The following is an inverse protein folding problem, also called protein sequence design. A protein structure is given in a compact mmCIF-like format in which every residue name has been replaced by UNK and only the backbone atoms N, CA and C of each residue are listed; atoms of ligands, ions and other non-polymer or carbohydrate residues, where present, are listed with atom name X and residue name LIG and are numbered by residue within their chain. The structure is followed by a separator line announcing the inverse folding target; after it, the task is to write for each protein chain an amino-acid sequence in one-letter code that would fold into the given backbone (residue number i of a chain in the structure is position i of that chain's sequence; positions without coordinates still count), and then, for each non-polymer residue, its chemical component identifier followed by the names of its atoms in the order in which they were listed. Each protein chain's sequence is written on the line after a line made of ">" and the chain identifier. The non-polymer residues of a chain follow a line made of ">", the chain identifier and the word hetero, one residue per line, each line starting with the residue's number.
data_IF_984584626085
#
_entry.id   IF_984584626085
#
_cell.length_a   1.000
_cell.length_b   1.000
_cell.length_c   1.000
_cell.angle_alpha   90.00
_cell.angle_beta   90.00
_cell.angle_gamma   90.00
#
_symmetry.space_group_name_H-M   'P 1'
#
loop_
_entity.id
_entity.type
_entity.pdbx_description
1 polymer ?
#
# COMPACT_ATOMS: atom_id res chain seq x y z
N UNK A 1 -4.36 14.57 -6.51
CA UNK A 1 -4.65 15.10 -5.84
C UNK A 1 -4.03 14.87 -4.11
N UNK A 2 -3.46 15.82 -3.40
CA UNK A 2 -2.92 15.73 -2.24
C UNK A 2 -4.20 15.12 -1.32
N UNK A 3 -3.68 14.01 -0.53
CA UNK A 3 -4.37 13.67 0.76
C UNK A 3 -4.03 13.83 1.84
N UNK A 4 -2.97 13.57 2.30
CA UNK A 4 -2.10 13.99 3.95
C UNK A 4 -1.01 14.64 3.58
N UNK A 5 0.40 14.61 4.85
CA UNK A 5 2.27 14.89 4.11
C UNK A 5 2.72 14.70 3.32
N UNK A 6 2.25 13.45 2.56
CA UNK A 6 3.33 12.44 1.77
C UNK A 6 2.02 11.75 0.43
N UNK A 7 1.13 11.65 1.11
CA UNK A 7 -0.26 10.84 0.29
C UNK A 7 -0.76 11.64 -0.96
N UNK A 8 -0.66 11.15 -2.09
CA UNK A 8 -1.45 11.72 -3.00
C UNK A 8 -1.91 10.63 -4.14
N UNK A 9 -3.59 10.73 -4.75
CA UNK A 9 -3.80 10.19 -5.76
C UNK A 9 -3.32 10.72 -7.42
N UNK A 10 -2.94 9.73 -7.99
CA UNK A 10 -2.83 10.84 -9.70
C UNK A 10 -3.01 9.71 -10.81
N UNK A 11 -3.14 10.16 -12.15
CA UNK A 11 -3.59 9.20 -13.03
C UNK A 11 -1.81 8.91 -13.53
N UNK A 12 -1.90 7.84 -14.01
CA UNK A 12 -0.52 7.53 -14.75
C UNK A 12 -0.60 7.36 -16.15
N UNK A 13 0.57 7.55 -17.38
CA UNK A 13 0.70 6.81 -18.22
C UNK A 13 1.80 6.23 -18.94
N UNK A 14 2.18 5.19 -18.74
CA UNK A 14 3.32 4.37 -19.21
C UNK A 14 3.58 4.49 -20.65
N UNK A 15 4.90 5.26 -20.68
CA UNK A 15 5.91 5.36 -22.21
C UNK A 15 6.85 4.41 -22.13
N UNK A 16 7.26 3.70 -23.29
CA UNK A 16 7.42 2.74 -23.89
C UNK A 16 8.60 3.47 -24.86
N UNK A 17 9.91 3.84 -24.00
CA UNK A 17 10.76 4.53 -24.18
C UNK A 17 12.17 3.28 -25.58
N UNK A 18 11.55 2.34 -25.77
CA UNK A 18 12.02 1.54 -27.17
C UNK A 18 11.54 1.65 -28.40
N UNK A 19 9.84 2.15 -28.38
CA UNK A 19 8.98 1.85 -29.22
C UNK A 19 8.69 4.01 -30.05
N UNK A 20 8.87 4.48 -28.38
CA UNK A 20 8.71 5.79 -28.38
C UNK A 20 6.99 6.35 -28.47
N UNK A 21 6.44 5.23 -28.00
CA UNK A 21 5.06 5.41 -27.99
C UNK A 21 4.43 5.40 -26.58
N UNK A 22 3.00 5.62 -26.16
CA UNK A 22 2.71 5.03 -24.58
C UNK A 22 1.97 3.93 -24.97
N UNK A 23 1.76 3.37 -23.87
CA UNK A 23 1.53 2.13 -23.38
C UNK A 23 -0.04 1.79 -23.47
N UNK A 24 -1.01 1.61 -24.61
CA UNK A 24 -2.61 1.96 -24.36
C UNK A 24 -3.47 0.87 -23.74
N UNK A 25 -2.63 -0.50 -23.80
CA UNK A 25 -3.10 -2.02 -23.43
C UNK A 25 -2.84 -1.97 -22.20
N UNK A 26 -4.39 -2.76 -21.25
CA UNK A 26 -4.63 -2.02 -20.25
C UNK A 26 -4.10 -0.72 -19.54
N UNK A 27 -4.75 0.13 -19.96
CA UNK A 27 -3.94 1.23 -19.11
C UNK A 27 -4.05 0.93 -17.22
N UNK A 28 -3.64 2.08 -16.63
CA UNK A 28 -3.61 2.50 -15.66
C UNK A 28 -4.98 2.79 -15.02
N UNK A 29 -5.91 2.35 -13.80
CA UNK A 29 -6.83 3.48 -13.67
C UNK A 29 -6.74 5.08 -12.68
N UNK A 30 -7.82 5.70 -13.27
CA UNK A 30 -7.21 7.21 -12.76
C UNK A 30 -7.64 6.56 -11.13
N UNK A 31 -7.18 8.31 -10.39
CA UNK A 31 -7.05 7.61 -8.57
C UNK A 31 -5.62 6.70 -8.16
N UNK A 32 -4.74 6.67 -8.77
CA UNK A 32 -4.02 5.47 -8.39
C UNK A 32 -3.02 5.99 -7.04
N UNK A 33 -3.29 5.58 -5.76
CA UNK A 33 -2.55 6.03 -4.70
C UNK A 33 -1.36 6.12 -4.22
N UNK A 34 -0.93 4.51 -5.40
CA UNK A 34 0.74 4.65 -5.17
C UNK A 34 1.15 3.98 -6.34
N UNK A 35 2.04 4.13 -6.54
CA UNK A 35 2.97 2.93 -8.05
C UNK A 35 4.33 3.07 -7.61
N UNK A 36 4.97 1.67 -7.73
CA UNK A 36 6.28 1.46 -7.47
C UNK A 36 6.33 0.16 -9.47
N UNK A 37 8.01 0.64 -9.77
CA UNK A 37 8.60 -0.01 -10.14
C UNK A 37 8.93 -1.06 -9.99
N UNK A 38 9.10 -2.45 -10.34
CA UNK A 38 10.35 -3.27 -9.62
C UNK A 38 11.61 -3.08 -9.97
N UNK A 39 12.43 -3.32 -8.37
CA UNK A 39 14.12 -3.13 -8.79
C UNK A 39 14.75 -3.64 -10.30
N UNK A 40 13.98 -4.38 -10.66
CA UNK A 40 14.96 -5.61 -11.63
C UNK A 40 13.75 -5.36 -13.09
N UNK A 41 13.92 -5.56 -13.96
CA UNK A 41 12.95 -5.63 -15.06
C UNK A 41 11.53 -4.71 -15.04
N UNK A 42 10.64 -5.24 -15.64
CA UNK A 42 9.54 -3.99 -16.25
C UNK A 42 8.23 -4.56 -15.30
N UNK A 43 8.33 -5.27 -14.46
CA UNK A 43 7.03 -5.12 -13.39
C UNK A 43 6.71 -3.83 -12.82
N UNK A 44 5.41 -4.02 -12.25
CA UNK A 44 5.37 -2.53 -11.35
C UNK A 44 4.12 -3.30 -10.66
N UNK A 45 3.93 -2.42 -9.44
CA UNK A 45 2.81 -2.83 -8.26
C UNK A 45 1.99 -1.52 -8.53
N UNK A 46 0.74 -1.34 -8.20
CA UNK A 46 -0.09 0.08 -7.97
C UNK A 46 -1.22 -0.11 -7.44
N UNK A 47 -1.96 0.74 -6.13
CA UNK A 47 -2.78 0.56 -5.37
C UNK A 47 -3.90 1.74 -5.71
N UNK A 48 -5.11 0.95 -5.58
CA UNK A 48 -6.31 1.59 -6.22
C UNK A 48 -7.50 1.15 -4.99
N UNK A 49 -8.03 2.10 -4.55
CA UNK A 49 -8.97 1.44 -3.61
C UNK A 49 -8.59 0.75 -2.62
N UNK A 50 -7.81 1.60 -1.97
CA UNK A 50 -7.10 0.60 -0.97
C UNK A 50 -6.34 -1.18 -1.28
N UNK A 51 -6.58 -1.04 -2.37
CA UNK A 51 -6.42 -2.64 -2.95
C UNK A 51 -4.65 -2.53 -4.03
N UNK A 52 -3.99 -3.60 -3.75
CA UNK A 52 -2.44 -4.14 -4.91
C UNK A 52 -3.06 -4.62 -5.81
N UNK A 53 -2.10 -3.97 -7.17
CA UNK A 53 -2.33 -4.14 -8.21
C UNK A 53 -0.59 -5.00 -8.84
N UNK A 54 -0.68 -6.12 -9.38
CA UNK A 54 0.56 -6.22 -9.54
C UNK A 54 0.19 -6.36 -11.90
N UNK A 55 1.57 -5.89 -12.25
CA UNK A 55 1.18 -6.28 -13.98
C UNK A 55 2.96 -6.51 -13.89
N UNK A 56 3.13 -8.07 -14.13
CA UNK A 56 4.00 -8.52 -15.00
C UNK A 56 4.65 -7.92 -15.99
N UNK A 57 4.33 -7.17 -16.95
CA UNK A 57 4.58 -6.03 -18.01
C UNK A 57 3.54 -5.03 -18.09
N UNK A 58 4.27 -3.80 -18.33
CA UNK A 58 3.40 -2.87 -18.44
C UNK A 58 1.90 -2.93 -19.30
N UNK A 59 1.79 -3.42 -20.55
CA UNK A 59 0.86 -3.67 -21.19
C UNK A 59 -0.29 -4.83 -20.80
N UNK A 60 0.53 -5.82 -20.05
CA UNK A 60 -0.44 -7.33 -19.44
C UNK A 60 -1.48 -6.46 -18.84
N UNK A 61 -2.81 -7.33 -18.64
CA UNK A 61 -3.81 -7.08 -17.70
C UNK A 61 -3.31 -7.32 -16.45
N UNK A 62 -3.92 -6.88 -15.61
CA UNK A 62 -3.43 -6.18 -14.05
C UNK A 62 -4.13 -7.75 -13.07
N UNK A 63 -2.62 -8.10 -12.05
CA UNK A 63 -3.46 -9.13 -11.05
C UNK A 63 -3.64 -8.55 -9.88
N UNK A 64 -4.68 -8.83 -9.10
CA UNK A 64 -5.12 -8.07 -7.80
C UNK A 64 -4.28 -9.28 -6.88
N UNK A 65 -3.78 -8.29 -6.15
CA UNK A 65 -2.91 -9.42 -5.02
C UNK A 65 -3.88 -9.19 -3.73
N UNK A 66 -4.31 -8.10 -3.39
CA UNK A 66 -5.23 -7.97 -2.28
C UNK A 66 -6.91 -7.47 -2.56
N UNK A 67 -7.88 -8.02 -1.63
CA UNK A 67 -9.33 -7.88 -2.03
C UNK A 67 -10.29 -7.55 -0.88
N UNK A 68 -9.48 -7.09 0.71
CA UNK A 68 -9.64 -6.69 1.12
C UNK A 68 -9.51 -4.57 1.68
N UNK A 69 -9.82 -4.03 0.56
CA UNK A 69 -8.97 -2.67 0.67
C UNK A 69 -10.72 -2.32 0.70
N UNK A 70 -10.79 -1.15 1.71
CA UNK A 70 -12.24 -0.56 1.94
C UNK A 70 -11.29 0.44 2.89
N UNK A 71 -12.32 1.84 2.05
CA UNK A 71 -11.93 3.47 2.10
C UNK A 71 -12.48 3.78 3.51
N UNK A 72 -11.59 3.98 4.58
CA UNK A 72 -11.27 4.46 6.07
C UNK A 72 -11.69 3.10 7.10
N UNK A 73 -11.08 2.18 6.17
CA UNK A 73 -11.44 1.21 7.16
C UNK A 73 -9.91 0.31 7.08
N UNK A 74 -9.47 -0.13 6.12
CA UNK A 74 -8.17 -1.23 5.64
C UNK A 74 -7.79 -0.61 4.32
N UNK A 75 -6.12 -0.74 4.61
CA UNK A 75 -5.41 -0.35 3.33
C UNK A 75 -4.48 -1.49 3.49
N UNK A 76 -4.81 -1.78 2.72
CA UNK A 76 -2.97 -2.88 1.49
C UNK A 76 -1.93 -1.96 1.11
N UNK A 77 -0.90 -2.02 1.59
CA UNK A 77 0.27 -1.44 0.79
C UNK A 77 0.64 0.07 1.03
N UNK A 78 -0.46 0.74 1.79
CA UNK A 78 -0.17 1.93 1.93
C UNK A 78 -0.34 2.41 3.28
N UNK A 79 -0.12 3.50 4.33
CA UNK A 79 0.33 4.02 5.49
C UNK A 79 -1.68 4.14 5.93
N UNK A 80 -2.38 4.13 7.37
CA UNK A 80 -3.09 4.77 7.15
C UNK A 80 -2.64 6.31 7.64
N UNK A 81 -3.76 7.08 8.06
CA UNK A 81 -2.98 8.56 8.72
C UNK A 81 -1.98 8.67 9.75
N UNK A 82 -2.40 7.68 10.60
CA UNK A 82 -1.51 7.71 12.02
C UNK A 82 0.19 7.36 12.05
N UNK A 83 -0.12 6.21 10.78
CA UNK A 83 1.39 5.58 10.70
C UNK A 83 2.10 6.20 9.13
N UNK A 84 1.34 6.89 8.10
CA UNK A 84 1.94 7.99 7.33
C UNK A 84 2.85 8.73 8.28
N UNK A 85 1.72 10.04 9.18
CA UNK A 85 2.42 11.00 9.90
C UNK A 85 3.43 10.96 11.40
N UNK A 86 3.10 9.99 11.96
CA UNK A 86 3.72 9.41 12.88
C UNK A 86 5.36 8.13 13.26
N UNK A 87 5.05 7.39 12.45
CA UNK A 87 5.90 6.50 12.26
C UNK A 87 6.38 6.23 10.70
N UNK A 88 5.87 6.18 9.86
CA UNK A 88 6.89 5.89 8.87
C UNK A 88 7.33 7.14 8.08
N UNK A 89 6.55 8.21 8.11
CA UNK A 89 7.09 9.52 7.52
C UNK A 89 7.05 9.42 5.68
N UNK A 90 6.25 8.12 5.28
CA UNK A 90 6.23 8.00 3.60
C UNK A 90 4.66 7.50 3.56
N UNK A 91 4.65 7.81 1.84
CA UNK A 91 3.34 7.22 1.23
C UNK A 91 2.79 5.84 1.16
N UNK A 92 4.08 5.41 1.71
CA UNK A 92 4.06 3.24 0.87
C UNK A 92 4.38 2.47 2.16
N UNK A 93 3.67 1.58 2.24
CA UNK A 93 4.07 0.46 2.95
C UNK A 93 3.85 -1.08 2.36
N UNK A 94 5.00 -0.88 0.88
CA UNK A 94 4.84 -2.03 -0.17
C UNK A 94 6.23 -1.96 -0.55
N UNK A 95 6.66 -3.28 -0.30
CA UNK A 95 8.41 -3.19 -0.50
C UNK A 95 8.65 -4.38 -1.55
N UNK A 96 9.42 -4.36 -2.72
CA UNK A 96 10.12 -5.46 -3.41
C UNK A 96 11.18 -5.88 -2.54
N UNK A 97 11.46 -7.39 -2.92
CA UNK A 97 12.51 -7.87 -2.89
C UNK A 97 13.77 -7.65 -3.95
N UNK A 98 15.01 -7.47 -3.73
CA UNK A 98 15.85 -6.77 -4.62
C UNK A 98 15.77 -7.58 -6.08
N UNK A 99 15.43 -9.03 -5.96
CA UNK A 99 15.36 -10.01 -7.43
C UNK A 99 13.68 -9.76 -7.99
N UNK A 100 13.20 -9.19 -7.20
CA UNK A 100 11.40 -8.82 -8.17
C UNK A 100 10.71 -9.84 -8.32
N UNK A 101 11.19 -11.13 -7.19
CA UNK A 101 10.64 -12.23 -6.69
C UNK A 101 9.28 -12.77 -5.76
N UNK A 102 9.46 -11.74 -4.62
CA UNK A 102 8.66 -11.17 -4.02
C UNK A 102 8.43 -9.70 -3.67
N UNK A 103 6.85 -9.64 -3.53
CA UNK A 103 6.52 -8.06 -2.96
C UNK A 103 6.06 -8.45 -1.05
N UNK A 104 6.85 -7.94 -0.19
CA UNK A 104 5.89 -7.63 1.43
C UNK A 104 5.11 -6.00 1.30
N UNK A 105 4.12 -6.34 2.10
CA UNK A 105 3.13 -5.07 1.69
C UNK A 105 2.84 -5.19 3.61
N UNK A 106 1.99 -4.34 4.12
CA UNK A 106 1.67 -4.09 5.24
C UNK A 106 -0.03 -4.03 5.14
N UNK A 107 -0.78 -4.40 5.80
CA UNK A 107 -2.33 -4.08 6.04
C UNK A 107 -3.04 -3.50 7.40
N UNK A 108 -3.20 -2.12 7.23
CA UNK A 108 -4.10 -1.73 8.13
C UNK A 108 -5.04 -1.40 8.46
N UNK A 109 -5.52 -1.65 9.70
CA UNK A 109 -7.11 -2.52 9.70
C UNK A 109 -7.50 -1.09 10.80
N UNK A 110 -8.09 -0.42 10.25
CA UNK A 110 -9.01 1.08 10.82
C UNK A 110 -10.56 0.70 11.70
N UNK A 111 -10.90 -0.70 11.31
CA UNK A 111 -12.70 -0.97 11.05
C UNK A 111 -12.44 -0.58 12.46
N UNK A 112 -12.39 -0.74 13.96
CA UNK A 112 -12.28 -0.35 15.30
C UNK A 112 -11.80 0.87 16.05
N UNK A 113 -10.92 1.99 15.21
CA UNK A 113 -10.18 3.26 15.44
C UNK A 113 -11.40 4.10 15.36
N UNK A 114 -11.76 4.83 16.23
CA UNK A 114 -12.02 6.20 16.52
C UNK A 114 -11.94 7.28 15.53
N UNK A 115 -13.08 7.40 14.81
CA UNK A 115 -13.14 8.26 13.66
C UNK A 115 -13.11 9.63 14.13
N UNK A 116 -12.53 11.02 13.51
CA UNK A 116 -12.66 12.42 13.70
C UNK A 116 -13.60 12.68 12.68
N UNK A 117 -14.05 13.78 12.47
CA UNK A 117 -15.10 14.14 11.45
C UNK A 117 -14.87 15.60 11.53
N UNK A 118 -14.67 16.75 10.60
CA UNK A 118 -14.66 18.06 10.31
C UNK A 118 -15.38 18.53 8.88
N UNK A 119 -15.92 19.54 8.93
CA UNK A 119 -16.41 19.93 7.66
C UNK A 119 -15.72 20.53 7.12
N UNK A 120 -15.75 20.26 5.26
CA UNK A 120 -14.93 20.83 4.37
C UNK A 120 -15.93 21.61 3.33
N UNK A 121 -15.86 22.87 3.67
CA UNK A 121 -16.59 23.83 2.67
C UNK A 121 -16.46 24.17 1.24
N UNK A 122 -15.17 23.41 0.68
CA UNK A 122 -14.88 23.40 -0.76
C UNK A 122 -15.21 24.86 -1.54
N UNK A 123 -16.11 24.34 -2.49
CA UNK A 123 -16.88 24.98 -3.68
C UNK A 123 -18.20 24.90 -4.13
N UNK A 124 -18.75 23.41 -3.53
CA UNK A 124 -20.23 23.28 -3.83
C UNK A 124 -20.75 24.23 -2.79
N UNK A 125 -22.21 23.75 -2.76
CA UNK A 125 -23.61 24.90 -2.33
C UNK A 125 -23.75 24.43 -1.27
N UNK A 126 -23.35 23.14 -1.14
CA UNK A 126 -23.47 22.55 1.22
C UNK A 126 -21.89 21.80 0.90
N UNK A 127 -21.58 21.90 2.88
CA UNK A 127 -20.15 21.83 3.16
C UNK A 127 -20.66 19.54 3.22
N UNK A 128 -19.12 18.98 2.94
CA UNK A 128 -18.70 17.69 2.81
C UNK A 128 -18.85 17.34 4.94
N UNK A 129 -18.66 16.45 5.08
CA UNK A 129 -18.42 16.04 6.03
C UNK A 129 -17.22 14.87 5.78
N UNK A 130 -15.90 15.40 6.37
CA UNK A 130 -14.56 14.71 6.24
C UNK A 130 -14.39 13.79 7.48
N UNK A 131 -14.67 12.27 7.06
CA UNK A 131 -14.31 11.14 8.38
C UNK A 131 -13.23 10.56 8.08
N UNK A 132 -11.69 10.95 9.26
CA UNK A 132 -10.82 10.08 9.24
C UNK A 132 -10.58 9.01 10.45
N UNK A 133 -9.93 8.10 10.51
CA UNK A 133 -9.75 7.64 11.85
C UNK A 133 -8.37 7.85 12.03
N UNK A 134 -8.72 7.92 13.66
CA UNK A 134 -7.72 8.54 13.91
C UNK A 134 -7.70 8.73 15.77
N UNK A 135 -6.93 7.72 16.22
CA UNK A 135 -6.81 7.46 17.38
C UNK A 135 -5.94 8.51 18.43
N UNK A 136 -6.62 9.24 19.21
CA UNK A 136 -6.94 10.24 20.48
C UNK A 136 -5.78 9.23 21.23
N UNK A 137 -4.53 10.04 22.16
CA UNK A 137 -4.30 9.57 23.25
C UNK A 137 -5.20 8.15 23.83
N UNK A 138 -5.08 7.09 24.27
CA UNK A 138 -5.83 6.24 25.16
C UNK A 138 -6.97 5.61 24.33
N UNK A 139 -7.11 5.56 23.16
CA UNK A 139 -8.19 5.26 22.04
C UNK A 139 -7.32 3.73 21.44
N UNK A 140 -8.05 3.35 20.56
CA UNK A 140 -7.58 1.66 20.22
C UNK A 140 -6.92 2.18 18.55
N UNK A 141 -5.70 1.80 18.31
CA UNK A 141 -4.63 2.02 17.82
C UNK A 141 -5.14 1.02 16.27
N UNK A 142 -5.03 1.02 15.61
CA UNK A 142 -4.90 0.63 14.07
C UNK A 142 -4.19 -0.88 14.51
N UNK A 143 -5.33 -1.86 13.68
CA UNK A 143 -4.14 -3.54 13.61
C UNK A 143 -3.18 -3.18 12.95
N UNK A 144 -2.48 -4.40 12.51
CA UNK A 144 -1.39 -4.34 11.39
C UNK A 144 -0.77 -6.12 11.25
N UNK A 145 -1.36 -6.31 9.86
CA UNK A 145 -0.85 -7.75 9.28
C UNK A 145 0.59 -7.30 8.20
N UNK A 146 1.66 -8.08 8.44
CA UNK A 146 2.51 -8.61 7.15
C UNK A 146 1.87 -9.72 6.18
N UNK A 147 2.24 -9.19 4.74
CA UNK A 147 2.10 -9.97 3.85
C UNK A 147 3.46 -10.29 3.08
N UNK A 148 3.39 -12.01 2.55
CA UNK A 148 4.40 -11.92 1.35
C UNK A 148 3.57 -12.60 0.17
N UNK A 149 4.10 -11.74 -0.94
CA UNK A 149 3.30 -12.63 -1.98
C UNK A 149 4.48 -12.97 -3.17
N UNK A 150 4.21 -13.95 -3.31
CA UNK A 150 5.32 -14.61 -3.72
C UNK A 150 5.16 -14.34 -5.63
N UNK A 151 6.16 -14.34 -6.41
CA UNK A 151 5.35 -14.14 -7.99
C UNK A 151 6.83 -14.39 -9.26
N UNK A 152 7.43 -14.70 -8.43
CA UNK A 152 8.66 -15.54 -9.48
C UNK A 152 8.16 -16.62 -10.21
N UNK A 153 7.01 -16.63 -10.76
CA UNK A 153 6.57 -17.59 -12.02
C UNK A 153 5.28 -16.44 -12.32
N UNK A 154 5.54 -16.05 -13.90
CA UNK A 154 4.49 -15.44 -14.64
C UNK A 154 3.17 -16.10 -14.43
N UNK A 155 1.94 -15.22 -13.97
CA UNK A 155 0.38 -16.20 -13.53
C UNK A 155 0.40 -16.77 -12.32
N UNK A 156 1.27 -16.83 -11.27
CA UNK A 156 1.68 -17.95 -10.56
C UNK A 156 1.71 -16.80 -9.10
N UNK A 157 0.60 -16.68 -8.40
CA UNK A 157 0.23 -15.62 -7.32
C UNK A 157 0.16 -16.35 -6.11
N UNK A 158 1.20 -16.48 -4.88
CA UNK A 158 0.96 -16.85 -3.91
C UNK A 158 0.88 -15.69 -2.50
N UNK A 159 0.15 -15.30 -1.82
CA UNK A 159 0.21 -14.53 -0.59
C UNK A 159 0.16 -15.36 0.45
N UNK A 160 1.23 -15.04 1.94
CA UNK A 160 1.09 -16.04 2.93
C UNK A 160 1.21 -14.41 3.83
N UNK A 161 0.26 -14.49 5.10
CA UNK A 161 0.58 -13.75 6.38
C UNK A 161 1.33 -14.24 7.24
N UNK A 162 2.59 -13.31 7.31
CA UNK A 162 3.45 -13.44 8.21
C UNK A 162 2.80 -13.46 9.43
N UNK A 163 2.91 -14.79 10.22
CA UNK A 163 2.50 -14.63 11.92
C UNK A 163 3.75 -14.10 12.52
N UNK A 164 3.34 -13.12 13.72
CA UNK A 164 4.18 -12.96 14.98
C UNK A 164 4.12 -13.62 16.08
N UNK A 165 5.29 -13.93 16.32
CA UNK A 165 5.46 -15.45 17.23
C UNK A 165 4.60 -14.56 18.43
N UNK A 166 3.58 -15.86 19.64
CA UNK A 166 2.93 -15.36 20.45
C UNK A 166 3.59 -14.61 21.91
N UNK A 167 5.30 -15.24 21.41
CA UNK A 167 6.14 -14.05 22.48
C UNK A 167 6.56 -12.79 22.66
N UNK A 168 6.25 -12.14 21.33
CA UNK A 168 6.75 -11.25 21.19
C UNK A 168 5.17 -9.87 21.47
N UNK A 169 5.75 -8.29 22.54
CA UNK A 169 4.66 -8.03 22.76
C UNK A 169 3.99 -7.09 21.22
N UNK A 170 3.02 -6.97 21.54
CA UNK A 170 2.08 -5.94 20.43
C UNK A 170 2.80 -4.99 20.11
N UNK A 171 3.74 -4.17 20.90
CA UNK A 171 4.19 -2.84 20.77
C UNK A 171 5.48 -2.99 19.92
N UNK A 172 5.99 -4.69 19.60
CA UNK A 172 7.40 -4.54 18.64
C UNK A 172 7.20 -5.52 17.40
N UNK A 173 5.30 -5.30 16.82
CA UNK A 173 5.38 -6.21 16.05
C UNK A 173 5.82 -5.69 14.82
N UNK A 174 6.11 -4.27 14.29
CA UNK A 174 6.87 -2.94 13.18
C UNK A 174 8.38 -3.81 13.20
N UNK A 175 8.85 -3.68 14.21
CA UNK A 175 10.51 -4.32 14.53
C UNK A 175 10.58 -5.74 14.10
N UNK A 176 9.80 -6.62 14.45
CA UNK A 176 9.95 -7.85 14.31
C UNK A 176 9.27 -8.16 12.74
N UNK A 177 8.51 -7.41 12.19
CA UNK A 177 8.23 -7.67 10.42
C UNK A 177 9.51 -6.82 10.03
N UNK A 178 10.23 -6.07 10.42
CA UNK A 178 11.24 -5.25 9.56
C UNK A 178 12.33 -6.62 9.72
N UNK A 179 12.21 -6.96 10.75
CA UNK A 179 13.61 -8.17 11.06
C UNK A 179 13.90 -9.25 10.30
N UNK A 180 12.69 -9.50 10.35
CA UNK A 180 12.05 -10.73 9.57
C UNK A 180 11.86 -10.73 7.84
N UNK A 181 11.35 -9.34 7.60
CA UNK A 181 11.85 -8.97 6.39
C UNK A 181 13.36 -8.87 5.53
N UNK A 182 14.21 -8.38 5.91
CA UNK A 182 15.09 -8.13 6.12
C UNK A 182 16.05 -9.81 5.85
N UNK A 183 16.01 -10.73 6.94
CA UNK A 183 16.84 -11.72 7.56
C UNK A 183 16.00 -13.16 5.74
N UNK A 184 14.57 -13.20 5.91
CA UNK A 184 14.42 -14.25 4.68
C UNK A 184 14.50 -13.61 3.73
N UNK A 185 14.23 -12.27 3.49
CA UNK A 185 13.40 -11.72 1.99
C UNK A 185 14.86 -11.03 1.53
N UNK A 186 15.41 -10.49 2.30
CA UNK A 186 16.46 -9.40 2.06
C UNK A 186 15.62 -7.92 1.67
N UNK A 187 14.57 -8.09 2.58
CA UNK A 187 13.98 -6.80 1.97
C UNK A 187 14.03 -5.79 3.19
N UNK A 188 14.80 -4.58 2.43
CA UNK A 188 15.01 -3.62 3.41
C UNK A 188 13.86 -2.38 3.50
N UNK A 189 13.80 -1.90 5.03
CA UNK A 189 12.02 -1.03 5.13
C UNK A 189 13.34 0.06 5.73
N UNK A 190 13.40 1.13 4.50
CA UNK A 190 13.86 2.32 4.98
C UNK A 190 12.38 3.04 5.85
N UNK A 191 12.53 3.37 6.88
CA UNK A 191 11.60 4.10 7.40
C UNK A 191 12.26 6.05 7.77
#
# INVERSE_FOLDING_TARGET
>A
MKQWRYSYTASYHIYDIGNGEFITENELPPNVQYISWSPVDHKLVYIVDNDIYLKHEPHESPIRLSSSGKLNKVYNGIPDWVYEEELFGTKYATWWSPNAKFIAYLQFNDTDVPVIEYSYYGEDQYPKTISIPYPKAGAKNPTIKLFIVKIDVPGSVSTVQVSVPSMINSRYFLDTYIIYLYFKYNISINM
#
